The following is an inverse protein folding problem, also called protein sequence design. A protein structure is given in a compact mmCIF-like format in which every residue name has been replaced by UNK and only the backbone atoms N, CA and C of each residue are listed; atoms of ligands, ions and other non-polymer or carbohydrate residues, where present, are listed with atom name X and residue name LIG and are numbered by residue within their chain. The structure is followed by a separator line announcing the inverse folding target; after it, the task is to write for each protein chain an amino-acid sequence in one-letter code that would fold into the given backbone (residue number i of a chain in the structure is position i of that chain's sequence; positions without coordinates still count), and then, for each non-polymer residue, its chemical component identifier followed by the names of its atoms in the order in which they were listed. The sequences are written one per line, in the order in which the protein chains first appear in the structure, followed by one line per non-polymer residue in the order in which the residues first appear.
data_IF_210649302205
#
_entry.id   IF_210649302205
#
_cell.length_a   1.000
_cell.length_b   1.000
_cell.length_c   1.000
_cell.angle_alpha   90.00
_cell.angle_beta   90.00
_cell.angle_gamma   90.00
#
_symmetry.space_group_name_H-M   'P 1'
#
loop_
_entity.id
_entity.type
_entity.pdbx_description
1 polymer ?
#
# COMPACT_ATOMS: atom_id res chain seq x y z
N UNK A 1 -4.24 58.48 13.32
CA UNK A 1 -5.04 58.40 12.26
C UNK A 1 -4.50 56.79 11.74
N UNK A 2 -6.11 55.65 12.64
CA UNK A 2 -5.47 54.48 12.58
C UNK A 2 -6.53 53.53 11.35
N UNK A 3 -5.10 53.14 10.31
CA UNK A 3 -6.20 52.60 9.66
C UNK A 3 -6.22 50.96 9.73
N UNK A 4 -7.63 50.89 9.93
CA UNK A 4 -8.26 49.33 10.28
C UNK A 4 -7.46 48.60 9.47
N UNK A 5 -6.77 47.53 9.74
CA UNK A 5 -6.60 45.98 8.76
C UNK A 5 -7.69 45.12 9.07
N UNK A 6 -8.44 44.61 7.84
CA UNK A 6 -9.54 44.05 7.76
C UNK A 6 -9.51 42.49 8.75
N UNK A 7 -10.25 42.29 10.08
CA UNK A 7 -10.21 41.25 10.91
C UNK A 7 -10.57 39.94 9.40
N UNK A 8 -9.58 39.10 8.68
CA UNK A 8 -10.30 38.03 8.45
C UNK A 8 -10.87 37.14 9.39
N UNK A 9 -11.73 36.82 9.49
CA UNK A 9 -12.62 35.48 10.60
C UNK A 9 -12.01 34.32 10.69
N UNK A 10 -11.06 33.99 11.99
CA UNK A 10 -10.61 32.84 11.74
C UNK A 10 -12.07 32.17 12.44
N UNK A 11 -13.08 31.73 11.55
CA UNK A 11 -13.99 30.76 12.18
C UNK A 11 -13.10 29.11 12.00
N UNK A 12 -12.82 28.74 12.87
CA UNK A 12 -12.63 27.59 12.59
C UNK A 12 -13.86 26.73 12.22
N UNK A 13 -14.00 26.08 11.04
CA UNK A 13 -14.96 25.65 10.01
C UNK A 13 -14.74 24.36 10.79
N UNK A 14 -16.16 23.98 11.06
CA UNK A 14 -16.36 22.38 11.45
C UNK A 14 -16.83 21.77 10.21
N UNK A 15 -15.28 20.83 10.10
CA UNK A 15 -15.94 19.63 9.15
C UNK A 15 -16.57 18.32 8.66
N UNK A 16 -17.58 18.45 10.34
CA UNK A 16 -18.55 17.41 10.18
C UNK A 16 -19.86 18.21 9.10
N UNK A 17 -19.91 19.54 8.90
CA UNK A 17 -20.78 20.51 7.86
C UNK A 17 -20.76 20.17 6.87
N UNK A 18 -19.53 19.76 6.06
CA UNK A 18 -19.53 19.89 4.72
C UNK A 18 -19.01 18.27 3.97
N UNK A 19 -19.56 17.79 3.53
CA UNK A 19 -19.06 16.32 3.11
C UNK A 19 -17.96 16.63 2.06
N UNK A 20 -16.69 16.43 3.05
CA UNK A 20 -15.68 16.41 2.23
C UNK A 20 -15.79 15.15 0.98
N UNK A 21 -15.48 15.58 -0.46
CA UNK A 21 -14.90 14.88 -1.47
C UNK A 21 -13.92 14.38 -1.67
N UNK A 22 -13.97 12.79 -1.97
CA UNK A 22 -13.00 11.45 -2.01
C UNK A 22 -12.94 11.09 -3.04
N UNK A 23 -11.84 11.69 -3.71
CA UNK A 23 -11.59 10.53 -5.22
C UNK A 23 -10.14 9.85 -5.14
N UNK A 24 -10.49 9.08 -6.67
CA UNK A 24 -8.99 7.61 -6.31
C UNK A 24 -8.81 8.38 -7.88
N UNK A 25 -7.59 8.46 -7.91
CA UNK A 25 -6.53 7.80 -9.04
C UNK A 25 -6.28 6.71 -8.89
N UNK A 26 -6.94 5.26 -9.69
CA UNK A 26 -5.91 4.27 -9.84
C UNK A 26 -4.85 3.66 -10.51
N UNK A 27 -4.08 3.76 -10.15
CA UNK A 27 -2.76 3.42 -10.78
C UNK A 27 -2.09 2.08 -10.85
N UNK A 28 -2.39 1.37 -12.09
CA UNK A 28 -2.59 -0.28 -12.46
C UNK A 28 -0.96 -0.50 -13.62
N UNK A 29 -0.19 -0.52 -13.02
CA UNK A 29 1.16 -1.48 -13.68
C UNK A 29 0.89 -2.71 -14.19
N UNK A 30 0.74 -3.03 -15.61
CA UNK A 30 0.07 -3.90 -16.31
C UNK A 30 1.06 -4.64 -17.32
N UNK A 31 1.83 -5.53 -16.92
CA UNK A 31 2.42 -6.38 -17.82
C UNK A 31 2.08 -7.01 -18.94
N UNK A 32 2.51 -6.22 -20.21
CA UNK A 32 2.23 -7.24 -21.56
C UNK A 32 2.84 -8.29 -21.95
N UNK A 33 2.31 -9.42 -22.08
CA UNK A 33 2.57 -10.15 -23.31
C UNK A 33 2.34 -10.62 -24.06
N UNK A 34 0.95 -9.90 -24.72
CA UNK A 34 0.03 -9.63 -25.96
C UNK A 34 -0.72 -8.93 -25.90
N UNK A 35 -0.84 -8.43 -27.05
CA UNK A 35 -1.85 -7.52 -27.32
C UNK A 35 -3.75 -7.74 -26.52
N UNK A 36 -3.58 -9.45 -26.76
CA UNK A 36 -5.07 -9.96 -26.81
C UNK A 36 -5.41 -9.81 -25.26
N UNK A 37 -4.29 -10.32 -24.51
CA UNK A 37 -4.10 -10.34 -23.01
C UNK A 37 -4.57 -8.97 -22.25
N UNK A 38 -3.42 -8.24 -22.88
CA UNK A 38 -3.40 -6.64 -22.24
C UNK A 38 -4.88 -6.30 -22.66
N UNK A 39 -5.99 -5.92 -23.60
CA UNK A 39 -6.65 -5.72 -23.83
C UNK A 39 -8.10 -6.09 -22.65
N UNK A 40 -8.19 -7.55 -22.67
CA UNK A 40 -8.54 -7.99 -21.42
C UNK A 40 -8.54 -7.80 -20.54
N UNK A 41 -7.53 -7.90 -20.04
CA UNK A 41 -7.06 -7.76 -18.49
C UNK A 41 -7.76 -5.99 -18.31
N UNK A 42 -7.46 -5.22 -19.36
CA UNK A 42 -7.59 -3.85 -18.85
C UNK A 42 -9.50 -3.71 -19.06
N UNK A 43 -10.11 -4.43 -20.06
CA UNK A 43 -11.64 -4.38 -19.76
C UNK A 43 -12.06 -4.64 -18.61
N UNK A 44 -11.68 -6.18 -18.24
CA UNK A 44 -12.02 -6.65 -17.36
C UNK A 44 -11.75 -5.80 -15.56
N UNK A 45 -10.67 -5.27 -15.77
CA UNK A 45 -10.43 -4.77 -14.67
C UNK A 45 -11.27 -3.26 -14.65
N UNK A 46 -11.50 -2.68 -15.50
CA UNK A 46 -12.44 -1.42 -15.93
C UNK A 46 -14.09 -1.92 -15.35
N UNK A 47 -14.10 -2.82 -15.45
CA UNK A 47 -15.83 -3.73 -15.26
C UNK A 47 -15.76 -3.99 -14.05
N UNK A 48 -14.69 -4.47 -13.83
CA UNK A 48 -14.91 -5.20 -11.85
C UNK A 48 -14.66 -3.91 -10.89
N UNK A 49 -14.21 -2.87 -11.26
CA UNK A 49 -13.85 -1.35 -10.59
C UNK A 49 -15.19 -0.86 -10.01
N UNK A 50 -16.72 -1.40 -10.44
CA UNK A 50 -17.98 -0.92 -9.98
C UNK A 50 -17.89 -1.76 -8.80
N UNK A 51 -17.63 -3.11 -8.61
CA UNK A 51 -17.60 -3.68 -6.98
C UNK A 51 -16.66 -3.27 -5.84
N UNK A 52 -15.88 -2.32 -6.30
CA UNK A 52 -15.39 -1.59 -5.45
C UNK A 52 -16.09 -0.75 -4.39
N UNK A 53 -17.14 -0.29 -5.08
CA UNK A 53 -17.95 0.42 -4.31
C UNK A 53 -19.24 0.04 -4.30
N UNK A 54 -20.08 -0.23 -2.98
CA UNK A 54 -21.07 -0.02 -2.58
C UNK A 54 -22.43 0.68 -3.54
N UNK A 55 -23.70 0.36 -3.80
CA UNK A 55 -24.44 0.86 -4.41
C UNK A 55 -25.20 2.21 -3.98
N UNK A 56 -24.81 2.61 -2.67
CA UNK A 56 -25.24 3.78 -2.12
C UNK A 56 -23.60 4.46 -2.35
N UNK A 57 -22.67 4.58 -2.34
CA UNK A 57 -21.41 5.38 -2.41
C UNK A 57 -21.10 5.39 -3.75
N UNK A 58 -21.81 5.08 -5.02
CA UNK A 58 -21.48 5.31 -6.43
C UNK A 58 -22.11 6.20 -7.01
N UNK A 59 -21.77 7.30 -6.88
CA UNK A 59 -21.80 8.76 -7.55
C UNK A 59 -21.90 8.42 -9.10
N UNK A 60 -22.59 8.55 -9.60
CA UNK A 60 -22.99 8.05 -11.44
C UNK A 60 -23.72 9.92 -11.68
N UNK A 61 -22.78 10.19 -12.90
CA UNK A 61 -23.20 11.65 -12.90
C UNK A 61 -23.27 11.13 -14.91
N UNK A 62 -24.04 12.57 -15.36
CA UNK A 62 -24.23 12.19 -16.71
C UNK A 62 -22.99 13.42 -17.35
N UNK A 63 -21.92 12.72 -18.35
CA UNK A 63 -20.92 13.49 -18.89
C UNK A 63 -21.91 14.02 -20.41
N UNK A 64 -21.28 15.26 -20.83
CA UNK A 64 -21.39 16.25 -21.98
C UNK A 64 -22.47 15.60 -22.83
N UNK A 65 -21.89 14.39 -22.99
CA UNK A 65 -22.34 13.61 -24.31
C UNK A 65 -23.77 12.71 -23.78
N UNK A 66 -23.87 12.96 -22.40
CA UNK A 66 -25.27 11.79 -21.95
C UNK A 66 -25.15 10.60 -21.43
N UNK A 67 -23.65 10.21 -21.44
CA UNK A 67 -23.31 8.84 -20.98
C UNK A 67 -22.78 8.97 -19.45
N UNK A 68 -23.61 7.70 -18.96
CA UNK A 68 -23.22 7.78 -17.01
C UNK A 68 -21.79 7.19 -17.04
N UNK A 69 -20.99 8.46 -15.90
CA UNK A 69 -19.90 8.44 -15.49
C UNK A 69 -19.40 8.03 -14.39
N UNK A 70 -18.81 7.09 -13.54
CA UNK A 70 -18.74 6.92 -12.16
C UNK A 70 -17.32 8.27 -11.75
N UNK A 71 -18.42 9.12 -11.16
CA UNK A 71 -17.10 10.59 -10.83
C UNK A 71 -15.95 10.59 -9.99
N UNK A 72 -16.11 9.52 -9.17
CA UNK A 72 -14.86 9.89 -7.89
C UNK A 72 -14.09 8.96 -8.40
N UNK A 73 -13.58 8.18 -9.35
CA UNK A 73 -12.95 7.59 -10.09
C UNK A 73 -12.25 7.24 -11.42
N UNK A 74 -11.02 7.68 -11.49
CA UNK A 74 -9.96 7.42 -12.69
C UNK A 74 -9.00 6.70 -12.87
N UNK A 75 -8.73 5.54 -13.54
CA UNK A 75 -7.64 5.28 -13.67
C UNK A 75 -6.74 5.31 -14.75
N UNK A 76 -5.36 4.91 -14.51
CA UNK A 76 -3.88 5.01 -15.05
C UNK A 76 -3.87 3.57 -15.30
N UNK A 77 -3.76 2.92 -16.64
CA UNK A 77 -3.00 1.69 -17.04
C UNK A 77 -1.40 2.18 -17.30
N UNK A 78 -0.75 1.63 -16.70
CA UNK A 78 0.83 1.00 -17.55
C UNK A 78 0.83 0.27 -18.23
N UNK A 79 0.82 0.21 -19.26
CA UNK A 79 1.23 -1.00 -20.15
C UNK A 79 2.53 -1.57 -20.70
N UNK A 80 3.27 -2.23 -19.85
CA UNK A 80 4.80 -2.48 -19.89
C UNK A 80 5.12 -3.57 -19.83
N UNK A 81 6.46 -3.65 -20.45
CA UNK A 81 7.41 -5.19 -20.30
C UNK A 81 8.88 -4.70 -20.65
N UNK A 82 9.72 -5.63 -20.50
CA UNK A 82 11.17 -5.95 -20.60
C UNK A 82 10.88 -5.79 -22.17
N UNK A 83 12.50 -4.67 -22.52
CA UNK A 83 12.06 -3.99 -24.24
C UNK A 83 12.53 -5.44 -24.95
N UNK A 84 11.86 -5.37 -25.96
CA UNK A 84 12.35 -5.94 -27.09
C UNK A 84 11.64 -5.53 -28.08
N UNK A 85 11.84 -5.85 -29.39
CA UNK A 85 11.08 -5.27 -30.61
C UNK A 85 10.10 -5.33 -30.98
N UNK A 86 9.51 -6.72 -31.03
CA UNK A 86 7.90 -6.83 -31.13
C UNK A 86 7.23 -6.20 -30.30
N UNK A 87 7.06 -6.38 -28.52
CA UNK A 87 6.61 -5.78 -27.63
C UNK A 87 6.53 -4.33 -27.74
N UNK A 88 7.84 -3.40 -28.28
CA UNK A 88 7.60 -2.37 -28.81
C UNK A 88 6.66 -2.22 -29.54
N UNK A 89 6.40 -2.84 -30.64
CA UNK A 89 5.43 -2.86 -31.11
C UNK A 89 4.13 -2.95 -31.12
N UNK A 90 3.70 -3.93 -30.21
CA UNK A 90 2.33 -4.19 -29.01
C UNK A 90 1.74 -3.31 -28.67
N UNK A 91 2.74 -2.97 -27.56
CA UNK A 91 2.36 -1.53 -27.25
C UNK A 91 2.10 -0.34 -27.82
N UNK A 92 2.77 0.54 -29.12
CA UNK A 92 2.74 1.31 -29.70
C UNK A 92 1.01 1.01 -30.46
N UNK A 93 0.54 -0.03 -30.20
CA UNK A 93 -0.83 -0.29 -31.03
C UNK A 93 -1.67 -0.62 -29.87
N UNK A 94 -1.48 -0.08 -28.44
CA UNK A 94 -2.03 -0.58 -27.43
C UNK A 94 -2.54 0.96 -26.93
N UNK A 95 -1.21 2.03 -27.51
CA UNK A 95 -1.49 3.29 -26.71
C UNK A 95 -3.23 4.13 -26.89
N UNK A 96 -3.40 3.48 -28.63
CA UNK A 96 -4.62 4.10 -28.70
C UNK A 96 -5.77 3.24 -29.09
N UNK A 97 -5.71 2.20 -27.31
CA UNK A 97 -6.60 1.10 -27.21
C UNK A 97 -7.72 2.22 -26.37
N UNK A 98 -9.02 1.73 -26.92
CA UNK A 98 -10.37 2.44 -26.24
C UNK A 98 -11.11 0.51 -25.91
N UNK A 99 -11.31 0.92 -24.84
CA UNK A 99 -12.21 0.04 -24.17
C UNK A 99 -13.58 0.77 -23.40
N UNK A 100 -14.91 0.39 -24.31
CA UNK A 100 -16.33 0.51 -23.75
C UNK A 100 -16.87 0.32 -22.90
N UNK A 101 -16.46 0.48 -21.53
CA UNK A 101 -16.87 -0.61 -20.47
C UNK A 101 -18.82 0.09 -19.99
N UNK A 102 -18.45 -0.51 -19.38
CA UNK A 102 -20.25 -0.95 -18.88
C UNK A 102 -21.00 0.57 -18.40
N UNK A 103 -19.98 0.92 -17.19
CA UNK A 103 -20.07 2.33 -16.76
C UNK A 103 -18.68 3.20 -17.40
N UNK A 104 -19.20 4.52 -17.27
CA UNK A 104 -18.03 5.05 -18.36
C UNK A 104 -17.33 5.60 -17.38
N UNK A 105 -15.92 4.81 -17.14
CA UNK A 105 -14.77 5.06 -16.03
C UNK A 105 -13.66 5.92 -16.91
N UNK A 106 -13.37 7.29 -16.79
CA UNK A 106 -11.84 8.00 -16.74
C UNK A 106 -10.79 6.84 -16.99
N UNK A 107 -10.17 6.84 -17.48
CA UNK A 107 -8.80 6.05 -17.68
C UNK A 107 -7.97 6.51 -19.22
N UNK A 108 -6.53 6.58 -18.52
CA UNK A 108 -5.64 6.83 -19.96
C UNK A 108 -4.63 5.75 -19.86
N UNK A 109 -3.91 5.44 -20.82
CA UNK A 109 -3.07 4.25 -21.15
C UNK A 109 -1.89 4.91 -21.88
N UNK A 110 -0.32 4.77 -20.75
CA UNK A 110 0.71 5.43 -20.73
C UNK A 110 1.60 3.25 -21.38
N UNK A 111 2.02 3.90 -22.10
CA UNK A 111 2.70 2.57 -22.46
C UNK A 111 4.48 2.70 -23.13
N UNK A 112 4.72 2.18 -21.97
CA UNK A 112 6.67 2.32 -22.28
C UNK A 112 7.49 0.20 -21.78
N UNK A 113 8.52 0.38 -21.99
CA UNK A 113 9.37 -0.54 -21.84
C UNK A 113 10.55 -0.14 -20.88
N UNK A 114 11.30 -1.50 -20.27
CA UNK A 114 12.37 -1.29 -19.41
C UNK A 114 13.52 -2.52 -19.78
N UNK A 115 14.74 -2.29 -19.28
CA UNK A 115 16.08 -2.91 -19.84
C UNK A 115 16.43 -2.44 -21.06
N UNK A 116 17.50 -2.89 -21.09
CA UNK A 116 18.12 -2.22 -22.36
C UNK A 116 17.46 -1.90 -23.48
N UNK A 117 18.07 -0.95 -23.98
CA UNK A 117 16.74 -0.36 -25.11
C UNK A 117 15.37 -0.10 -24.74
N UNK A 118 15.31 0.27 -23.44
CA UNK A 118 13.96 0.08 -23.06
C UNK A 118 13.70 2.09 -22.57
N UNK A 119 12.51 2.41 -22.45
CA UNK A 119 12.41 4.05 -22.28
C UNK A 119 12.47 4.32 -21.21
N UNK A 120 12.24 3.70 -20.22
CA UNK A 120 12.57 3.19 -18.43
C UNK A 120 13.79 2.16 -17.88
N UNK A 121 14.55 2.93 -17.04
CA UNK A 121 15.15 1.98 -16.11
C UNK A 121 16.46 1.10 -17.18
N UNK A 122 17.31 1.79 -18.29
CA UNK A 122 17.72 0.81 -19.64
C UNK A 122 18.64 0.14 -18.77
N UNK A 123 19.47 0.04 -17.46
CA UNK A 123 20.07 -1.08 -17.15
C UNK A 123 19.55 -1.93 -16.23
N UNK A 124 18.20 -2.16 -16.09
CA UNK A 124 16.99 -2.93 -15.57
C UNK A 124 17.39 -4.38 -15.89
N UNK A 125 17.88 -5.08 -15.02
CA UNK A 125 17.77 -7.12 -15.39
C UNK A 125 16.57 -8.00 -15.25
N UNK A 126 16.20 -7.39 -14.39
CA UNK A 126 14.80 -7.53 -13.24
C UNK A 126 13.52 -6.85 -13.34
N UNK A 127 12.23 -6.95 -13.12
CA UNK A 127 11.35 -5.98 -13.31
C UNK A 127 11.67 -4.79 -12.28
N UNK A 128 11.69 -3.57 -12.92
CA UNK A 128 12.35 -2.03 -12.16
C UNK A 128 10.90 -1.61 -11.56
N UNK A 129 10.41 -2.48 -10.11
CA UNK A 129 9.14 -2.12 -9.93
C UNK A 129 8.88 -0.71 -9.75
N UNK A 130 10.03 0.18 -8.38
CA UNK A 130 10.16 1.34 -8.03
C UNK A 130 9.84 2.61 -9.49
N UNK A 131 10.73 2.15 -10.85
CA UNK A 131 10.88 2.76 -12.01
C UNK A 131 9.34 2.66 -12.50
N UNK A 132 8.89 1.87 -12.50
CA UNK A 132 7.85 1.70 -13.43
C UNK A 132 6.51 2.84 -12.33
N UNK A 133 6.50 2.50 -10.92
CA UNK A 133 5.50 3.32 -10.34
C UNK A 133 5.99 4.81 -10.47
N UNK A 134 7.15 5.01 -10.37
CA UNK A 134 7.50 6.20 -10.25
C UNK A 134 7.46 6.86 -12.18
N UNK A 135 7.29 6.41 -13.00
CA UNK A 135 7.17 7.15 -14.22
C UNK A 135 5.53 7.06 -14.74
N UNK A 136 4.83 5.88 -13.80
CA UNK A 136 3.34 6.31 -14.00
C UNK A 136 2.70 7.78 -13.30
N UNK A 137 3.40 7.79 -12.33
CA UNK A 137 3.08 8.57 -10.97
C UNK A 137 3.50 10.12 -12.30
N UNK A 138 4.67 10.59 -12.54
CA UNK A 138 5.15 11.89 -13.03
C UNK A 138 4.28 12.02 -14.29
N UNK A 139 3.74 11.01 -14.92
CA UNK A 139 3.30 11.03 -16.11
C UNK A 139 2.28 12.11 -16.61
N UNK A 140 1.87 12.87 -17.89
CA UNK A 140 1.30 13.88 -17.87
C UNK A 140 -0.18 13.56 -17.97
N UNK A 141 -0.47 12.51 -18.47
CA UNK A 141 -1.95 11.89 -18.63
C UNK A 141 -2.18 11.47 -16.78
N UNK A 142 -1.29 11.07 -16.16
CA UNK A 142 -1.35 11.19 -14.86
C UNK A 142 -1.98 12.21 -14.17
N UNK A 143 -0.82 13.56 -14.64
CA UNK A 143 -1.35 14.40 -13.92
C UNK A 143 -2.80 15.15 -14.11
N UNK A 144 -2.82 15.01 -15.49
CA UNK A 144 -4.40 15.70 -16.27
C UNK A 144 -5.71 14.87 -15.16
N UNK A 145 -5.30 13.35 -14.81
CA UNK A 145 -6.99 13.05 -14.39
C UNK A 145 -6.77 13.39 -13.24
N UNK A 146 -5.18 13.69 -11.85
CA UNK A 146 -5.63 14.28 -10.88
C UNK A 146 -6.81 15.65 -11.12
N UNK A 147 -6.11 16.55 -11.78
CA UNK A 147 -6.86 17.77 -12.03
C UNK A 147 -8.42 17.50 -12.20
N UNK A 148 -8.36 16.82 -13.32
CA UNK A 148 -10.21 16.42 -13.78
C UNK A 148 -10.74 15.78 -12.69
N UNK A 149 -10.09 15.09 -11.20
CA UNK A 149 -10.55 14.56 -10.60
C UNK A 149 -11.14 15.60 -9.87
N UNK A 150 -10.26 16.67 -9.20
CA UNK A 150 -10.74 17.46 -8.66
C UNK A 150 -11.20 18.81 -8.81
N UNK A 151 -11.36 18.42 -10.09
CA UNK A 151 -11.82 19.98 -11.04
C UNK A 151 -11.97 21.01 -10.83
N UNK A 152 -12.51 22.18 -9.68
CA UNK A 152 -12.64 23.50 -9.69
C UNK A 152 -12.47 23.12 -8.12
N UNK A 153 -13.08 22.50 -7.59
CA UNK A 153 -12.39 21.91 -5.84
C UNK A 153 -11.28 21.33 -5.52
N UNK A 154 -10.65 23.06 -4.56
CA UNK A 154 -9.46 22.38 -4.14
C UNK A 154 -9.26 21.39 -2.36
N UNK A 155 -10.73 21.47 -2.01
CA UNK A 155 -11.22 20.86 -0.68
C UNK A 155 -11.33 19.60 -0.87
N UNK A 156 -11.21 18.90 -2.16
CA UNK A 156 -11.53 17.40 -2.93
C UNK A 156 -10.07 16.71 -2.89
N UNK A 157 -10.88 15.69 -1.79
CA UNK A 157 -9.23 15.22 -1.36
C UNK A 157 -8.93 14.06 -2.51
N UNK A 158 -7.65 13.52 -3.26
CA UNK A 158 -7.62 13.08 -4.28
C UNK A 158 -6.54 12.01 -3.75
N UNK A 159 -6.79 10.82 -3.76
CA UNK A 159 -5.74 9.43 -3.45
C UNK A 159 -5.71 8.83 -4.71
N UNK A 160 -3.90 8.32 -4.49
CA UNK A 160 -3.20 8.05 -5.58
C UNK A 160 -3.39 6.19 -4.94
N UNK A 161 -4.36 5.49 -5.63
CA UNK A 161 -5.07 4.42 -5.53
C UNK A 161 -3.46 3.07 -6.12
N UNK A 162 -2.81 2.42 -5.39
CA UNK A 162 -1.60 1.68 -6.24
C UNK A 162 -2.37 0.37 -6.07
N UNK A 163 -2.45 -0.43 -7.16
CA UNK A 163 -2.97 -1.43 -7.23
C UNK A 163 -2.59 -2.20 -8.69
N UNK A 164 -2.31 -3.43 -8.05
CA UNK A 164 -1.43 -4.92 -9.20
C UNK A 164 -2.49 -5.05 -9.88
N UNK A 165 -1.74 -5.62 -11.51
CA UNK A 165 -2.83 -6.03 -12.45
C UNK A 165 -3.05 -7.50 -12.00
N UNK A 166 -3.29 -8.37 -10.79
CA UNK A 166 -3.44 -9.58 -10.24
C UNK A 166 -4.70 -9.59 -9.91
N UNK A 167 -5.41 -8.34 -9.33
CA UNK A 167 -6.61 -7.82 -8.80
C UNK A 167 -7.78 -8.98 -9.37
N UNK A 168 -8.50 -9.40 -9.30
CA UNK A 168 -10.08 -10.09 -9.27
C UNK A 168 -11.05 -9.33 -8.96
N UNK A 169 -11.03 -8.95 -7.69
CA UNK A 169 -12.07 -8.42 -7.12
C UNK A 169 -11.68 -6.80 -6.29
N UNK A 170 -12.69 -6.04 -6.77
CA UNK A 170 -12.08 -4.60 -5.26
C UNK A 170 -12.74 -4.72 -4.11
N UNK A 171 -13.81 -5.98 -4.58
CA UNK A 171 -14.71 -6.38 -2.64
C UNK A 171 -14.71 -5.01 -2.09
N UNK A 172 -15.52 -4.22 -2.45
CA UNK A 172 -15.79 -2.60 -2.12
C UNK A 172 -15.16 -1.66 -1.59
N UNK A 173 -13.36 -1.84 -1.58
CA UNK A 173 -12.43 -1.26 -1.32
C UNK A 173 -12.28 0.15 -0.94
N UNK A 174 -13.28 0.79 -1.68
CA UNK A 174 -13.35 2.39 -2.44
C UNK A 174 -14.28 2.44 -1.29
N UNK A 175 -15.09 2.07 -1.07
CA UNK A 175 -16.39 2.28 0.02
C UNK A 175 -16.09 2.21 1.31
N UNK A 176 -14.92 1.27 1.84
CA UNK A 176 -13.98 1.07 2.82
C UNK A 176 -13.21 2.20 2.76
N UNK A 177 -12.45 2.60 1.76
CA UNK A 177 -11.75 4.09 2.31
C UNK A 177 -12.53 5.35 2.70
N UNK A 178 -13.48 5.28 1.51
CA UNK A 178 -14.72 6.39 1.96
C UNK A 178 -14.61 6.26 3.85
N UNK A 179 -15.36 4.95 4.36
CA UNK A 179 -15.70 4.87 5.50
C UNK A 179 -14.31 5.46 6.40
N UNK A 180 -13.28 5.10 6.24
CA UNK A 180 -12.20 5.33 6.63
C UNK A 180 -11.83 6.44 6.78
N UNK A 181 -12.14 7.32 5.52
CA UNK A 181 -11.54 8.57 5.69
C UNK A 181 -12.43 9.45 6.20
N UNK A 182 -13.74 9.14 6.62
CA UNK A 182 -14.97 9.73 7.43
C UNK A 182 -14.92 9.86 9.20
N UNK A 183 -14.78 8.34 9.24
CA UNK A 183 -14.14 7.96 10.73
C UNK A 183 -13.16 9.18 11.02
N UNK A 184 -11.42 8.77 10.12
CA UNK A 184 -10.55 9.71 10.38
C UNK A 184 -10.67 11.24 10.96
N UNK A 185 -11.40 12.06 10.10
CA UNK A 185 -11.83 13.24 9.81
C UNK A 185 -12.68 13.62 11.44
N UNK A 186 -13.39 12.62 11.54
CA UNK A 186 -14.33 13.05 12.36
C UNK A 186 -13.66 12.73 14.09
N UNK A 187 -12.45 11.90 14.32
CA UNK A 187 -11.37 12.16 15.38
C UNK A 187 -11.12 13.41 14.97
N UNK A 188 -10.61 13.75 14.27
CA UNK A 188 -9.06 14.80 14.42
C UNK A 188 -9.37 15.67 13.23
N UNK A 189 -10.33 15.92 12.37
CA UNK A 189 -10.11 16.48 11.46
C UNK A 189 -9.13 16.41 10.27
N UNK A 190 -8.04 15.25 10.57
CA UNK A 190 -7.59 15.12 9.84
C UNK A 190 -7.35 13.78 8.94
N UNK A 191 -7.43 13.99 7.60
CA UNK A 191 -7.31 12.84 6.68
C UNK A 191 -6.52 11.70 6.88
N UNK A 192 -6.83 10.51 6.69
CA UNK A 192 -5.68 9.48 6.82
C UNK A 192 -4.91 9.84 5.43
N UNK A 193 -3.30 10.60 5.49
CA UNK A 193 -2.29 10.57 4.64
C UNK A 193 -1.71 9.38 3.63
N UNK A 194 -2.09 7.74 4.30
CA UNK A 194 -1.74 6.59 4.38
C UNK A 194 -2.60 5.74 4.42
N UNK A 195 -3.05 5.22 3.69
CA UNK A 195 -4.31 4.14 3.82
C UNK A 195 -4.01 2.50 3.41
N UNK A 196 -4.44 1.76 3.44
CA UNK A 196 -4.26 0.33 2.92
C UNK A 196 -5.43 -0.79 3.88
N UNK A 197 -6.12 -1.80 3.39
CA UNK A 197 -6.49 -2.60 3.73
C UNK A 197 -6.03 -3.84 3.98
N UNK A 198 -5.20 -4.07 2.93
CA UNK A 198 -4.34 -5.52 2.85
C UNK A 198 -5.20 -6.00 1.59
N UNK A 199 -4.69 -7.28 1.05
CA UNK A 199 -4.83 -8.24 0.34
C UNK A 199 -5.52 -9.66 0.58
N UNK A 200 -6.16 -10.23 0.11
CA UNK A 200 -6.17 -11.39 0.05
C UNK A 200 -6.24 -12.40 -1.09
N UNK A 201 -5.98 -13.69 -1.24
CA UNK A 201 -5.86 -14.78 -2.78
C UNK A 201 -7.50 -14.66 -2.74
N UNK A 202 -8.07 -15.38 -3.54
CA UNK A 202 -9.28 -16.08 -4.00
C UNK A 202 -9.85 -17.16 -3.11
N UNK A 203 -10.73 -17.18 -2.55
CA UNK A 203 -10.81 -18.44 -1.54
C UNK A 203 -10.75 -20.12 -2.14
N UNK A 204 -10.88 -20.24 -3.18
CA UNK A 204 -10.73 -21.32 -3.60
C UNK A 204 -9.14 -21.71 -3.88
N UNK A 205 -8.84 -20.37 -3.63
CA UNK A 205 -6.85 -21.06 -3.35
C UNK A 205 -6.52 -21.45 -2.30
N UNK A 206 -5.50 -22.51 -2.34
CA UNK A 206 -5.11 -23.50 -1.75
C UNK A 206 -4.01 -22.18 -0.42
N UNK A 207 -3.80 -21.57 -0.81
CA UNK A 207 -3.15 -20.25 -0.48
C UNK A 207 -4.00 -19.48 0.36
N UNK A 208 -5.18 -19.25 -0.11
CA UNK A 208 -6.24 -18.27 0.87
C UNK A 208 -6.09 -18.09 2.35
N UNK A 209 -6.28 -19.13 3.08
CA UNK A 209 -5.93 -19.20 4.76
C UNK A 209 -4.51 -18.54 4.65
N UNK A 210 -3.44 -18.85 4.50
CA UNK A 210 -2.17 -18.12 4.35
C UNK A 210 -2.31 -16.73 4.55
N UNK A 211 -3.01 -15.91 3.12
CA UNK A 211 -2.81 -14.77 3.18
C UNK A 211 -3.88 -14.14 4.40
N UNK A 212 -4.53 -14.97 4.25
CA UNK A 212 -6.36 -14.05 5.24
C UNK A 212 -5.46 -13.96 6.68
N UNK A 213 -4.68 -14.87 7.28
CA UNK A 213 -3.83 -14.84 8.76
C UNK A 213 -2.66 -14.26 8.56
N UNK A 214 -1.92 -13.79 7.20
CA UNK A 214 -1.33 -12.96 6.78
C UNK A 214 -1.47 -11.26 7.09
N UNK A 215 -2.68 -10.94 6.85
CA UNK A 215 -3.31 -10.05 6.33
C UNK A 215 -3.95 -9.52 7.83
N UNK A 216 -4.41 -10.80 8.93
CA UNK A 216 -4.50 -10.55 10.23
C UNK A 216 -3.68 -10.20 11.32
N UNK A 217 -2.04 -10.88 11.00
CA UNK A 217 -0.83 -10.54 11.59
C UNK A 217 -0.89 -8.99 11.37
N UNK A 218 -1.35 -8.45 10.45
CA UNK A 218 -0.79 -7.17 9.66
C UNK A 218 -1.67 -6.33 10.49
N UNK A 219 -3.43 -6.62 10.61
CA UNK A 219 -3.82 -5.57 11.46
C UNK A 219 -3.69 -5.58 12.57
N UNK A 220 -3.21 -6.42 13.54
CA UNK A 220 -3.18 -6.50 15.03
C UNK A 220 -1.65 -6.01 15.17
N UNK A 221 -0.91 -6.04 14.12
CA UNK A 221 0.47 -4.92 14.11
C UNK A 221 0.02 -3.35 14.24
N UNK A 222 -0.96 -3.12 13.34
CA UNK A 222 -0.73 -2.19 13.05
C UNK A 222 -2.12 -1.28 14.04
N UNK A 223 -2.72 -1.89 14.71
CA UNK A 223 -3.70 -1.57 15.88
C UNK A 223 -2.77 -0.75 16.86
N UNK A 224 -1.60 -1.18 17.32
CA UNK A 224 -0.69 -0.82 18.14
C UNK A 224 0.05 0.45 17.27
N UNK A 225 0.47 0.21 16.24
CA UNK A 225 1.13 1.75 15.51
C UNK A 225 1.32 1.28 13.96
N UNK A 226 0.24 1.83 13.23
CA UNK A 226 0.12 1.42 11.74
C UNK A 226 1.73 1.06 10.54
N UNK A 227 2.70 2.05 11.25
CA UNK A 227 3.99 1.99 10.64
C UNK A 227 4.68 0.82 10.85
N UNK A 228 4.41 0.11 11.77
CA UNK A 228 5.15 -1.28 12.07
C UNK A 228 4.80 -2.47 11.13
N UNK A 229 3.86 -1.91 10.16
CA UNK A 229 3.68 -2.81 9.00
C UNK A 229 3.96 -2.25 7.60
N UNK A 230 4.10 -3.61 6.61
CA UNK A 230 4.32 -3.15 5.20
C UNK A 230 2.94 -2.88 4.58
N UNK A 231 3.32 -1.91 3.97
CA UNK A 231 1.81 -1.48 3.31
C UNK A 231 1.44 -2.11 1.31
N UNK A 232 0.97 -3.11 1.55
CA UNK A 232 1.20 -3.86 0.00
C UNK A 232 0.68 -3.44 -1.02
N UNK A 233 1.48 -3.98 -2.09
CA UNK A 233 1.54 -2.70 -3.24
C UNK A 233 0.15 -3.19 -4.38
N UNK A 234 -0.69 -4.25 -4.33
CA UNK A 234 -1.41 -4.65 -4.71
C UNK A 234 -3.07 -3.77 -4.23
N UNK A 235 -2.58 -2.80 -3.04
CA UNK A 235 -3.37 -2.18 -2.43
C UNK A 235 -3.03 -1.16 -1.09
N UNK A 236 -2.92 -0.01 -1.93
CA UNK A 236 -2.26 1.35 -1.23
C UNK A 236 -2.83 2.60 -1.44
N UNK A 237 -2.85 3.34 -0.89
CA UNK A 237 -3.55 4.68 -1.08
C UNK A 237 -2.52 5.77 -0.35
N UNK A 238 -2.66 6.94 -1.07
CA UNK A 238 -1.97 7.95 -0.27
C UNK A 238 -2.34 9.08 -1.19
N UNK A 239 -2.65 10.45 -0.08
CA UNK A 239 -3.21 11.55 -0.37
C UNK A 239 -2.69 12.21 -1.40
N UNK A 240 -2.71 12.97 -2.38
CA UNK A 240 -2.38 14.16 -3.20
C UNK A 240 -2.49 15.27 -2.12
N UNK A 241 -1.36 16.16 -2.01
CA UNK A 241 -0.91 17.45 -1.43
C UNK A 241 -1.90 18.38 -1.91
N UNK A 242 -2.71 19.34 -1.05
CA UNK A 242 -3.60 20.24 -1.87
C UNK A 242 -2.63 21.29 -2.79
N UNK A 243 -3.44 22.26 -4.10
CA UNK A 243 -2.83 22.63 -5.50
C UNK A 243 -2.26 21.52 -6.01
N UNK A 244 -1.26 20.20 -5.63
CA UNK A 244 -0.59 19.31 -6.17
C UNK A 244 -1.26 18.25 -7.23
N UNK A 245 -1.38 18.37 -8.44
CA UNK A 245 -2.24 16.77 -9.31
C UNK A 245 -0.75 15.71 -9.58
N UNK A 246 0.10 15.86 -8.84
CA UNK A 246 0.66 14.09 -8.65
C UNK A 246 0.95 14.11 -7.27
N UNK A 247 1.74 13.41 -6.49
CA UNK A 247 2.66 12.81 -5.38
C UNK A 247 4.06 13.43 -5.33
N UNK A 248 4.85 14.47 -4.87
CA UNK A 248 5.92 14.98 -5.15
C UNK A 248 6.90 14.19 -4.60
N UNK A 249 6.76 13.19 -3.77
CA UNK A 249 7.11 11.99 -2.96
C UNK A 249 7.98 10.97 -3.79
N UNK A 250 8.93 10.49 -4.19
CA UNK A 250 9.78 9.51 -4.74
C UNK A 250 9.45 7.87 -4.55
N UNK A 251 9.06 7.26 -5.32
CA UNK A 251 9.56 5.89 -5.43
C UNK A 251 11.02 4.95 -5.33
N UNK A 252 11.80 6.00 -6.23
CA UNK A 252 13.03 5.67 -6.05
C UNK A 252 13.82 6.22 -4.93
N UNK A 253 14.46 4.83 -4.36
CA UNK A 253 15.23 4.80 -3.31
C UNK A 253 16.81 5.55 -3.50
N UNK A 254 16.78 6.84 -2.34
CA UNK A 254 17.93 7.18 -2.32
C UNK A 254 19.31 6.33 -2.50
N UNK A 255 20.20 6.55 -3.28
CA UNK A 255 21.71 6.13 -3.44
C UNK A 255 21.47 4.15 -3.78
N UNK A 256 20.40 4.00 -3.99
CA UNK A 256 19.93 2.61 -4.46
C UNK A 256 20.81 1.86 -5.48
N UNK A 257 21.22 0.54 -4.77
CA UNK A 257 22.07 -0.27 -5.55
C UNK A 257 21.32 -0.81 -6.96
N UNK A 258 22.66 -1.05 -7.95
CA UNK A 258 21.85 -1.44 -9.74
C UNK A 258 21.26 -2.78 -9.09
N UNK A 259 20.04 -2.99 -9.48
CA UNK A 259 18.49 -4.24 -9.45
C UNK A 259 17.74 -3.83 -7.80
N UNK A 260 18.09 -3.05 -7.31
CA UNK A 260 17.46 -2.80 -5.96
C UNK A 260 16.08 -2.35 -6.05
N UNK A 261 15.17 -2.84 -6.80
CA UNK A 261 13.71 -2.61 -7.15
C UNK A 261 12.77 -2.62 -6.09
N UNK A 262 13.23 -2.95 -5.10
CA UNK A 262 11.74 -3.32 -4.16
C UNK A 262 11.71 -2.59 -2.85
N UNK A 263 10.08 -2.53 -2.03
CA UNK A 263 10.30 -2.06 -1.21
C UNK A 263 9.61 -0.50 -1.48
N UNK A 264 8.40 -0.78 -2.85
CA UNK A 264 8.08 0.48 -3.16
C UNK A 264 7.28 1.38 -1.94
N UNK A 265 6.40 1.05 -1.05
CA UNK A 265 5.94 1.56 -0.43
C UNK A 265 6.55 1.52 1.06
N UNK A 266 7.45 1.00 1.76
CA UNK A 266 8.15 1.67 2.37
C UNK A 266 9.06 3.04 1.84
N UNK A 267 9.69 2.76 0.82
CA UNK A 267 10.37 4.22 0.37
C UNK A 267 9.67 5.68 0.20
N UNK A 268 8.58 5.12 -0.19
CA UNK A 268 7.61 6.21 -0.22
C UNK A 268 6.65 6.68 1.14
N UNK A 269 6.49 6.25 1.93
CA UNK A 269 5.69 6.16 3.09
C UNK A 269 7.68 7.07 4.30
N UNK A 270 8.26 6.64 3.90
CA UNK A 270 9.31 7.30 4.38
C UNK A 270 10.09 9.22 4.02
N UNK A 271 9.38 8.80 3.14
CA UNK A 271 9.15 10.86 2.62
C UNK A 271 7.89 11.26 3.11
N UNK A 272 6.98 10.63 2.59
CA UNK A 272 5.47 10.96 3.02
C UNK A 272 5.47 11.35 4.56
N UNK A 273 5.99 10.74 5.20
CA UNK A 273 5.51 10.59 6.95
C UNK A 273 6.47 12.02 7.09
N UNK A 274 6.92 12.99 6.59
CA UNK A 274 7.21 14.35 6.63
C UNK A 274 6.41 14.71 6.42
N UNK A 275 5.29 14.97 5.91
CA UNK A 275 4.04 16.32 5.84
C UNK A 275 3.69 16.29 7.02
N UNK A 276 3.29 17.87 6.96
CA UNK A 276 2.62 17.97 8.31
C UNK A 276 1.34 17.06 8.28
N UNK A 277 1.07 16.67 9.57
CA UNK A 277 -0.39 15.88 10.00
C UNK A 277 -0.22 14.92 9.33
N UNK A 278 1.18 14.30 9.15
CA UNK A 278 1.19 12.76 8.23
C UNK A 278 0.31 12.04 9.36
N UNK A 279 -0.93 10.97 8.84
CA UNK A 279 -1.59 9.88 9.49
C UNK A 279 -1.84 8.85 8.61
N UNK A 280 -1.22 7.44 9.38
CA UNK A 280 -1.48 6.32 8.49
C UNK A 280 -2.03 5.61 9.49
N UNK A 281 -3.06 4.70 8.42
CA UNK A 281 -4.16 3.79 9.02
C UNK A 281 -3.88 2.36 8.05
N UNK A 282 -3.83 1.23 9.30
CA UNK A 282 -4.43 -0.42 8.31
C UNK A 282 -5.50 -1.07 9.22
N UNK A 283 -6.32 -0.90 8.81
CA UNK A 283 -7.73 -1.21 9.67
C UNK A 283 -8.45 -2.48 9.26
N UNK A 284 -8.63 -3.31 9.73
CA UNK A 284 -9.53 -4.59 9.71
C UNK A 284 -11.09 -4.50 8.69
N UNK A 285 -10.66 -3.83 7.87
CA UNK A 285 -11.96 -3.33 6.60
C UNK A 285 -11.29 -4.52 5.46
N UNK A 286 -12.74 -4.95 4.02
CA UNK A 286 -12.19 -5.29 3.44
C UNK A 286 -11.15 -5.14 2.22
N UNK A 287 -10.74 -6.63 1.89
CA UNK A 287 -9.35 -6.38 1.51
C UNK A 287 -9.64 -6.71 0.00
N UNK A 288 -8.52 -6.32 -0.89
CA UNK A 288 -8.12 -6.25 -2.40
C UNK A 288 -8.44 -7.71 -2.41
N UNK A 289 -9.15 -8.34 -3.40
CA UNK A 289 -8.94 -9.96 -4.04
C UNK A 289 -8.27 -10.39 -4.54
N UNK A 290 -6.83 -11.30 -4.86
CA UNK A 290 -5.93 -10.94 -6.08
C UNK A 290 -6.05 -12.38 -6.40
N UNK A 291 -5.35 -12.92 -7.96
CA UNK A 291 -5.14 -14.09 -8.19
C UNK A 291 -3.85 -14.60 -7.05
N UNK A 292 -3.70 -15.86 -6.55
CA UNK A 292 -2.75 -16.50 -6.58
C UNK A 292 -1.44 -16.51 -7.22
N UNK A 293 -0.29 -15.41 -7.09
CA UNK A 293 0.92 -14.90 -8.10
C UNK A 293 1.70 -16.55 -7.73
N UNK A 294 2.67 -16.83 -8.87
CA UNK A 294 3.44 -18.14 -8.94
C UNK A 294 4.32 -17.85 -8.20
N UNK A 295 4.87 -16.94 -7.38
CA UNK A 295 6.05 -16.42 -6.55
C UNK A 295 5.58 -16.80 -5.05
N UNK A 296 4.22 -17.24 -4.88
CA UNK A 296 4.17 -17.81 -3.44
C UNK A 296 3.77 -19.41 -3.10
N UNK A 297 3.99 -19.74 -2.29
CA UNK A 297 4.39 -21.49 -1.86
C UNK A 297 3.75 -21.73 -0.26
N UNK A 298 3.27 -22.88 -0.30
CA UNK A 298 3.22 -22.93 1.40
C UNK A 298 4.36 -23.86 1.58
N UNK A 299 4.88 -23.80 3.27
CA UNK A 299 5.27 -25.07 3.66
C UNK A 299 5.39 -25.09 5.18
N UNK A 300 5.04 -25.94 5.58
CA UNK A 300 5.34 -26.09 7.47
C UNK A 300 4.65 -24.87 7.82
N UNK A 301 4.55 -24.05 8.03
CA UNK A 301 4.49 -22.67 9.02
C UNK A 301 3.62 -21.35 8.59
N UNK A 302 3.77 -21.81 7.23
CA UNK A 302 2.67 -20.59 6.03
C UNK A 302 2.81 -20.21 5.27
N UNK A 303 2.21 -18.82 4.49
CA UNK A 303 2.71 -18.47 3.39
C UNK A 303 3.84 -17.92 3.02
N UNK A 304 4.64 -18.43 2.09
CA UNK A 304 6.20 -18.26 1.46
C UNK A 304 6.01 -17.05 0.28
N UNK A 305 6.09 -15.94 0.85
CA UNK A 305 6.22 -14.40 0.12
C UNK A 305 7.68 -13.90 0.11
N UNK A 306 7.55 -12.75 -0.88
CA UNK A 306 8.75 -11.55 -0.05
C UNK A 306 8.26 -11.03 1.06
N UNK A 307 7.08 -10.92 1.09
CA UNK A 307 6.47 -10.15 2.21
C UNK A 307 5.90 -10.51 3.26
N UNK A 308 5.18 -11.62 3.21
CA UNK A 308 4.54 -12.20 4.75
C UNK A 308 5.24 -12.21 5.97
N UNK A 309 4.20 -11.57 6.95
CA UNK A 309 4.50 -11.59 8.20
C UNK A 309 4.44 -13.10 9.22
N UNK A 310 3.82 -13.38 8.57
CA UNK A 310 3.65 -15.53 8.64
C UNK A 310 5.44 -15.38 9.20
N UNK A 311 6.02 -15.87 8.45
CA UNK A 311 7.72 -15.63 8.62
C UNK A 311 8.29 -14.75 9.70
N UNK A 312 8.90 -14.58 10.46
CA UNK A 312 9.23 -13.76 11.22
C UNK A 312 9.99 -13.02 11.08
N UNK A 313 11.09 -13.53 10.28
CA UNK A 313 12.13 -12.41 9.40
C UNK A 313 11.44 -11.46 8.50
N UNK A 314 10.20 -11.92 7.94
CA UNK A 314 9.45 -10.74 7.21
C UNK A 314 8.67 -10.06 8.05
N UNK A 315 7.98 -10.23 8.99
CA UNK A 315 8.25 -9.61 10.36
C UNK A 315 9.13 -8.86 10.29
N UNK A 316 9.76 -8.88 10.78
CA UNK A 316 10.89 -8.27 11.14
C UNK A 316 11.41 -7.07 10.55
N UNK A 317 11.27 -7.51 9.35
CA UNK A 317 11.96 -6.51 7.94
C UNK A 317 10.31 -5.12 8.00
N UNK A 318 9.30 -6.16 7.95
CA UNK A 318 7.96 -4.98 7.75
C UNK A 318 8.35 -3.63 8.74
N UNK A 319 8.37 -4.20 9.84
CA UNK A 319 8.33 -3.41 11.58
C UNK A 319 9.63 -2.49 10.99
N UNK A 320 10.60 -2.85 10.71
CA UNK A 320 11.85 -1.99 10.67
C UNK A 320 11.62 -1.40 9.11
N UNK A 321 10.70 -1.52 8.19
CA UNK A 321 10.55 -0.55 6.54
C UNK A 321 10.35 0.46 6.93
N UNK A 322 9.32 1.04 7.54
CA UNK A 322 8.83 2.62 7.27
C UNK A 322 9.96 3.63 8.62
N UNK A 323 10.68 2.84 9.25
CA UNK A 323 11.79 3.50 9.87
C UNK A 323 11.03 4.15 11.67
N UNK A 324 10.14 3.81 11.84
CA UNK A 324 10.11 4.25 13.39
C UNK A 324 10.90 3.73 14.43
N UNK A 325 11.00 2.34 13.96
CA UNK A 325 12.49 2.04 15.17
C UNK A 325 13.43 2.56 14.87
N UNK A 326 14.10 2.97 16.20
CA UNK A 326 15.43 3.59 16.28
C UNK A 326 16.12 2.24 17.16
N UNK A 327 17.45 1.87 16.81
CA UNK A 327 18.41 0.86 17.57
C UNK A 327 19.01 2.16 18.83
N UNK A 328 18.69 1.61 20.15
CA UNK A 328 19.26 1.86 21.46
C UNK A 328 20.75 1.27 21.74
N UNK A 329 20.00 -0.14 21.71
CA UNK A 329 21.23 -1.45 21.96
C UNK A 329 21.42 -2.11 20.96
N UNK A 330 22.41 -3.19 21.11
CA UNK A 330 22.76 -4.38 20.23
C UNK A 330 22.23 -5.20 21.26
N UNK A 331 20.91 -6.22 20.58
CA UNK A 331 19.77 -7.49 21.39
C UNK A 331 21.41 -8.76 20.83
N UNK A 332 21.03 -9.02 22.04
CA UNK A 332 22.26 -10.38 22.14
C UNK A 332 21.20 -11.51 22.61
N UNK A 333 21.22 -12.56 21.48
CA UNK A 333 20.22 -14.00 21.86
C UNK A 333 20.84 -15.03 23.27
N UNK A 334 21.97 -15.02 23.68
CA UNK A 334 22.25 -15.52 25.05
C UNK A 334 21.59 -14.91 26.64
N UNK A 335 21.39 -15.40 27.15
CA UNK A 335 21.14 -15.17 28.60
C UNK A 335 22.24 -13.94 29.20
N UNK A 336 22.85 -12.84 28.38
CA UNK A 336 23.81 -12.28 29.04
C UNK A 336 22.86 -10.39 28.36
N UNK A 337 22.75 -9.37 29.09
CA UNK A 337 22.27 -8.61 28.33
C UNK A 337 22.74 -8.01 27.24
N UNK A 338 21.97 -7.11 26.83
CA UNK A 338 22.24 -6.54 25.12
C UNK A 338 23.40 -5.84 25.78
N UNK A 339 24.12 -5.70 24.48
CA UNK A 339 25.29 -4.51 24.37
C UNK A 339 24.46 -3.00 24.17
N UNK A 340 25.15 -2.57 25.09
CA UNK A 340 24.73 -0.89 25.54
C UNK A 340 25.51 -0.04 23.96
N UNK A 341 26.28 -0.83 23.07
CA UNK A 341 26.54 0.12 22.69
C UNK A 341 26.73 -1.04 21.25
N UNK A 342 26.47 0.33 19.92
CA UNK A 342 25.47 -0.12 18.76
C UNK A 342 26.84 -1.11 18.05
N UNK A 343 26.67 -1.83 17.65
CA UNK A 343 27.84 -2.82 16.38
C UNK A 343 27.31 -3.09 15.36
N UNK A 344 28.60 -3.09 14.63
CA UNK A 344 28.43 -3.20 13.19
C UNK A 344 27.53 -4.17 12.73
N UNK A 345 26.21 -3.57 12.01
CA UNK A 345 24.90 -4.84 11.91
C UNK A 345 24.21 -4.60 12.22
N UNK A 346 23.67 -3.82 13.80
CA UNK A 346 23.15 -3.75 14.17
C UNK A 346 21.36 -3.99 13.97
N UNK A 347 21.30 -3.30 13.05
CA UNK A 347 19.83 -3.96 12.62
C UNK A 347 19.79 -5.03 12.13
N UNK A 348 20.26 -6.05 11.64
CA UNK A 348 20.49 -7.31 11.23
C UNK A 348 20.44 -7.98 13.36
N UNK A 349 21.34 -7.61 13.76
CA UNK A 349 21.14 -8.86 14.84
C UNK A 349 20.03 -7.81 15.89
N UNK A 350 19.21 -6.74 15.82
CA UNK A 350 18.28 -6.40 16.65
C UNK A 350 16.87 -6.94 15.61
N UNK A 351 17.20 -7.17 14.11
CA UNK A 351 15.69 -8.03 13.66
C UNK A 351 15.49 -9.22 14.25
N UNK A 352 16.60 -9.73 15.24
CA UNK A 352 16.79 -11.43 15.84
C UNK A 352 15.89 -10.96 16.79
N UNK A 353 15.77 -10.15 17.68
CA UNK A 353 14.84 -9.80 18.85
C UNK A 353 13.55 -10.08 18.33
N UNK A 354 12.78 -9.60 17.22
CA UNK A 354 11.44 -9.42 16.49
C UNK A 354 11.28 -10.98 16.14
N UNK A 355 12.39 -11.51 15.96
CA UNK A 355 12.41 -13.18 15.18
C UNK A 355 11.72 -13.83 16.35
N UNK A 356 13.18 -13.88 17.50
CA UNK A 356 12.80 -14.57 18.73
C UNK A 356 11.55 -14.27 19.64
N UNK A 357 10.99 -12.99 19.49
CA UNK A 357 9.89 -12.69 20.08
C UNK A 357 8.40 -13.37 19.50
N UNK A 358 8.79 -13.19 18.41
CA UNK A 358 7.50 -14.21 17.62
C UNK A 358 7.05 -15.78 17.92
N UNK A 359 8.45 -16.24 17.48
CA UNK A 359 8.78 -18.02 17.87
C UNK A 359 8.75 -18.12 19.24
N UNK A 360 8.87 -17.22 20.30
CA UNK A 360 9.12 -17.71 21.45
C UNK A 360 7.68 -18.55 21.80
N UNK A 361 8.18 -19.36 22.55
CA UNK A 361 7.58 -20.82 22.65
C UNK A 361 6.25 -20.92 23.75
N UNK A 362 6.49 -20.06 24.79
CA UNK A 362 5.38 -19.51 26.00
C UNK A 362 5.69 -18.53 26.09
N UNK A 363 4.58 -17.81 26.52
CA UNK A 363 4.25 -16.72 27.93
C UNK A 363 5.97 -16.12 28.02
N UNK A 364 6.05 -16.91 29.15
CA UNK A 364 7.20 -17.00 30.26
C UNK A 364 8.81 -16.49 28.86
N UNK A 365 8.88 -17.08 28.24
CA UNK A 365 9.80 -16.93 27.83
C UNK A 365 9.52 -15.66 26.58
N UNK A 366 8.41 -15.15 25.95
CA UNK A 366 8.30 -14.10 25.47
C UNK A 366 8.57 -12.73 26.56
N UNK A 367 7.81 -13.13 27.85
CA UNK A 367 7.89 -12.02 28.85
C UNK A 367 9.38 -11.53 29.35
N UNK A 368 10.60 -12.96 29.52
CA UNK A 368 11.39 -12.67 29.59
C UNK A 368 12.43 -11.78 28.22
N UNK A 369 11.89 -12.63 27.03
CA UNK A 369 12.68 -12.10 25.52
C UNK A 369 12.52 -10.32 25.73
N UNK A 370 11.10 -9.90 26.19
CA UNK A 370 10.56 -8.59 25.93
C UNK A 370 11.09 -7.20 26.81
N UNK A 371 12.32 -7.74 27.94
CA UNK A 371 13.23 -7.14 28.71
C UNK A 371 13.99 -6.34 27.94
N UNK A 372 14.74 -7.45 26.94
CA UNK A 372 15.81 -7.01 26.63
C UNK A 372 15.32 -6.31 25.05
N UNK A 373 14.29 -5.49 25.08
CA UNK A 373 13.68 -4.51 23.86
C UNK A 373 14.89 -3.62 23.39
N UNK A 374 16.07 -3.72 22.46
CA UNK A 374 17.08 -3.17 22.03
C UNK A 374 16.48 -2.30 21.16
N UNK A 375 14.84 -1.54 20.94
CA UNK A 375 14.88 -0.50 20.41
C UNK A 375 13.93 0.69 21.12
N UNK A 376 14.03 2.08 20.44
CA UNK A 376 13.36 2.98 21.05
C UNK A 376 11.71 3.31 19.54
N UNK A 377 11.32 4.02 20.29
CA UNK A 377 10.00 4.51 19.28
C UNK A 377 9.85 6.16 19.89
N UNK A 378 9.66 7.18 19.42
CA UNK A 378 9.69 8.66 19.71
C UNK A 378 10.34 8.55 21.33
N UNK A 379 11.54 8.48 21.02
CA UNK A 379 12.33 8.26 22.07
C UNK A 379 12.22 7.89 23.59
N UNK A 380 11.36 6.82 23.44
CA UNK A 380 10.70 5.94 24.10
C UNK A 380 11.16 4.61 24.17
N UNK A 381 11.67 3.33 24.98
CA UNK A 381 11.45 2.05 24.67
C UNK A 381 10.25 1.89 24.17
N UNK A 382 10.58 0.97 22.99
CA UNK A 382 9.26 0.49 21.94
C UNK A 382 8.57 -0.53 22.62
N UNK A 383 7.44 -0.60 23.48
CA UNK A 383 6.51 -0.89 23.99
C UNK A 383 5.78 -1.20 23.25
N UNK A 384 5.54 -0.48 22.08
CA UNK A 384 4.34 -0.77 21.07
C UNK A 384 4.64 -1.79 20.26
N UNK A 385 6.18 -1.59 19.75
CA UNK A 385 6.38 -2.92 19.71
C UNK A 385 6.18 -4.17 19.59
N UNK A 386 6.78 -4.48 20.94
CA UNK A 386 6.58 -5.38 22.27
C UNK A 386 4.92 -6.18 22.07
N UNK A 387 4.08 -4.86 22.28
CA UNK A 387 2.76 -4.97 22.23
C UNK A 387 2.21 -6.25 21.09
N UNK A 388 2.54 -5.28 20.17
CA UNK A 388 2.51 -5.60 18.84
C UNK A 388 2.48 -7.32 18.24
N UNK A 389 4.05 -7.11 18.55
CA UNK A 389 4.18 -8.88 18.25
C UNK A 389 3.82 -9.82 19.50
N UNK A 390 2.77 -9.24 20.74
CA UNK A 390 2.24 -10.37 21.21
C UNK A 390 1.58 -10.72 20.39
N UNK A 391 0.46 -9.73 20.05
CA UNK A 391 -0.93 -10.19 19.72
C UNK A 391 -0.70 -11.03 18.02
N UNK A 392 0.19 -10.77 17.29
CA UNK A 392 0.66 -11.05 16.08
C UNK A 392 0.93 -12.66 16.45
N UNK A 393 1.50 -12.92 17.38
CA UNK A 393 1.93 -14.23 18.12
C UNK A 393 0.80 -15.03 18.47
N UNK A 394 -0.28 -14.65 19.47
CA UNK A 394 -1.15 -15.12 19.36
C UNK A 394 -2.26 -15.82 18.49
N UNK A 395 -2.66 -14.69 17.19
CA UNK A 395 -2.73 -15.32 16.08
C UNK A 395 -2.34 -16.26 15.40
N UNK A 396 -1.01 -16.49 15.74
CA UNK A 396 -0.14 -17.44 14.80
C UNK A 396 -0.28 -18.77 15.55
N UNK A 397 -0.42 -18.76 16.90
CA UNK A 397 -0.82 -19.82 17.21
C UNK A 397 -1.70 -20.36 17.48
N UNK A 398 -3.26 -19.25 17.55
CA UNK A 398 -4.83 -20.31 17.41
C UNK A 398 -4.43 -20.76 15.94
N UNK A 399 -4.09 -20.01 15.19
CA UNK A 399 -4.31 -20.38 13.67
C UNK A 399 -3.08 -22.10 13.45
N UNK A 400 -2.46 -22.62 14.19
CA UNK A 400 -1.89 -23.61 14.00
C UNK A 400 -2.48 -24.67 14.87
N UNK A 401 -2.77 -24.59 16.03
CA UNK A 401 -3.72 -25.16 16.71
C UNK A 401 -5.43 -25.23 16.26
N UNK A 402 -6.01 -24.34 15.14
CA UNK A 402 -6.99 -24.79 14.92
C UNK A 402 -6.51 -25.66 13.27
N UNK A 403 -5.57 -25.34 12.49
CA UNK A 403 -5.44 -26.01 11.16
C UNK A 403 -5.15 -27.79 11.66
N UNK A 404 -4.45 -28.18 12.80
CA UNK A 404 -4.24 -28.92 13.24
C UNK A 404 -5.53 -29.82 14.10
N UNK A 405 -6.53 -29.15 13.65
CA UNK A 405 -7.84 -29.47 13.96
C UNK A 405 -9.01 -29.81 12.41
N UNK A 406 -8.54 -29.46 11.18
CA UNK A 406 -9.11 -29.44 10.60
C UNK A 406 -9.18 -30.30 9.67
N UNK A 407 -10.19 -31.16 9.28
CA UNK A 407 -10.35 -32.98 8.46
C UNK A 407 -9.41 -32.03 7.19
N UNK A 408 -9.06 -33.24 6.77
CA UNK A 408 -7.98 -33.07 5.60
C UNK A 408 -8.63 -33.51 4.07
#
# INVERSE_FOLDING_TARGET
MASKIPSGSKRTRDPSTQRVKVKFLINIPLKVDSEVEAKKRCGYLLDALIDGFREEDRKLIKDKNGKVVLEDVAVIFGMNGKYNANLAEVLKKLQTFRYNCKYDIKYSIITYTWGSGGTIAPNATMTPYQDIREHLKKDAATTKLVEELRGGDPACLVYFSFVDSDTVRFNFIYSEYLQIVREELDKDSIPPTVMSTGYEFVHDSKHHIGSWLDRWIRVAMAEVDPLLVYYPEPNFCVLVCDGLNTLQESFIKPRRKTNEYKMESPVLISQVKKRAHFKAVFPDRNPIIIIDPERFSLRGEGLITGQSCLDARKLAICAYSNGVLTNKETYIKEDRPNETKLLKGVTGLNRGFIIDLLNSKDDKEFEKLSQKNPYRMYEEDAKPLVDAIREARELKKFFYEFNDKLPE
#
